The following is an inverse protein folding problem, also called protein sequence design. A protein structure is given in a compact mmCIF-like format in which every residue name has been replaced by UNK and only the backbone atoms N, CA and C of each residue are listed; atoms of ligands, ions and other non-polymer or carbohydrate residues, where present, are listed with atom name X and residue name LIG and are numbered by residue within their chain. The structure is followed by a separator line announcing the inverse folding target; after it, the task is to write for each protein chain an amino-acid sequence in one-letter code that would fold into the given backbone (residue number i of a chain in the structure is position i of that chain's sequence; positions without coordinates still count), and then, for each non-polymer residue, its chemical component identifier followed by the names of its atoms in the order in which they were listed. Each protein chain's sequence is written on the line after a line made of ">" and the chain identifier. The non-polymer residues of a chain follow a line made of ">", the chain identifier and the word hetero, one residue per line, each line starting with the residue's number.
data_IF_973223959706
#
_entry.id   IF_973223959706
#
_cell.length_a   1.000
_cell.length_b   1.000
_cell.length_c   1.000
_cell.angle_alpha   90.00
_cell.angle_beta   90.00
_cell.angle_gamma   90.00
#
_symmetry.space_group_name_H-M   'P 1'
#
loop_
_entity.id
_entity.type
_entity.pdbx_description
1 polymer ?
#
# COMPACT_ATOMS: atom_id res chain seq x y z
N UNK A 1 22.71 11.69 -17.02
CA UNK A 1 21.64 12.51 -18.24
C UNK A 1 20.59 11.43 -18.28
N UNK A 2 20.54 9.98 -17.74
CA UNK A 2 19.50 9.26 -18.14
C UNK A 2 18.28 8.87 -17.29
N UNK A 3 18.82 8.88 -15.51
CA UNK A 3 17.30 9.03 -15.12
C UNK A 3 16.19 10.51 -14.90
N UNK A 4 16.21 11.50 -15.17
CA UNK A 4 15.56 12.27 -15.12
C UNK A 4 14.59 12.16 -16.02
N UNK A 5 15.10 11.41 -17.87
CA UNK A 5 14.29 11.15 -18.64
C UNK A 5 13.40 9.62 -18.11
N UNK A 6 13.87 8.80 -17.35
CA UNK A 6 13.67 7.64 -16.98
C UNK A 6 12.05 7.74 -16.19
N UNK A 7 12.66 8.65 -15.05
CA UNK A 7 11.64 8.93 -14.22
C UNK A 7 10.34 10.11 -15.56
N UNK A 8 10.39 10.80 -16.41
CA UNK A 8 9.65 11.46 -16.57
C UNK A 8 8.91 10.81 -17.89
N UNK A 9 9.45 9.45 -17.80
CA UNK A 9 8.54 8.47 -18.61
C UNK A 9 7.49 7.73 -17.65
N UNK A 10 7.95 7.25 -17.06
CA UNK A 10 7.42 6.14 -15.51
C UNK A 10 6.13 7.52 -15.07
N UNK A 11 6.62 8.63 -14.86
CA UNK A 11 4.95 9.62 -14.49
C UNK A 11 4.16 10.09 -14.94
N UNK A 12 4.14 9.47 -16.60
CA UNK A 12 3.38 9.74 -17.20
C UNK A 12 1.99 9.50 -16.97
N UNK A 13 0.80 10.06 -17.17
CA UNK A 13 -1.12 9.70 -16.64
C UNK A 13 -0.91 8.52 -16.64
N UNK A 14 -0.98 8.15 -18.37
CA UNK A 14 -1.22 7.06 -19.24
C UNK A 14 -0.14 5.25 -18.58
N UNK A 15 0.52 5.94 -17.93
CA UNK A 15 1.68 4.87 -17.62
C UNK A 15 1.56 4.27 -15.69
N UNK A 16 1.22 5.68 -15.61
CA UNK A 16 0.42 5.37 -13.92
C UNK A 16 -1.35 4.85 -13.62
N UNK A 17 -1.84 5.27 -15.01
CA UNK A 17 -2.94 4.55 -15.21
C UNK A 17 -2.67 2.96 -15.60
N UNK A 18 -1.82 2.49 -16.11
CA UNK A 18 -1.37 0.67 -16.53
C UNK A 18 -0.61 0.51 -15.35
N UNK A 19 -0.18 0.99 -14.48
CA UNK A 19 0.45 0.73 -13.03
C UNK A 19 -0.72 0.06 -12.55
N UNK A 20 -1.61 1.08 -12.18
CA UNK A 20 -2.70 0.65 -11.17
C UNK A 20 -3.34 0.22 -11.89
N UNK A 21 -4.04 -0.44 -13.29
CA UNK A 21 -4.38 -1.73 -13.76
C UNK A 21 -3.83 -2.50 -13.40
N UNK A 22 -2.54 -3.08 -13.44
CA UNK A 22 -1.40 -4.34 -12.90
C UNK A 22 -1.94 -4.60 -10.93
N UNK A 23 -1.74 -3.78 -10.50
CA UNK A 23 -1.74 -3.22 -9.16
C UNK A 23 -3.02 -3.95 -8.14
N UNK A 24 -4.00 -2.86 -8.83
CA UNK A 24 -5.92 -3.18 -8.14
C UNK A 24 -6.60 -4.64 -9.15
N UNK A 25 -7.83 -4.64 -8.56
CA UNK A 25 -8.34 -6.01 -8.44
C UNK A 25 -9.69 -5.04 -8.81
N UNK A 26 -9.86 -3.76 -7.92
CA UNK A 26 -11.64 -2.87 -8.28
C UNK A 26 -10.76 -2.11 -9.53
N UNK A 27 -10.90 -2.39 -10.64
CA UNK A 27 -10.47 -1.44 -11.93
C UNK A 27 -11.74 -0.01 -11.61
N UNK A 28 -12.81 -0.29 -11.32
CA UNK A 28 -13.81 0.89 -11.10
C UNK A 28 -12.99 1.86 -10.08
N UNK A 29 -11.90 1.80 -9.12
CA UNK A 29 -11.38 2.87 -8.45
C UNK A 29 -10.08 3.04 -9.20
N UNK A 30 -9.99 3.16 -10.54
CA UNK A 30 -9.16 3.75 -11.27
C UNK A 30 -9.36 4.82 -11.76
N UNK A 31 -10.06 5.93 -11.30
CA UNK A 31 -10.81 7.11 -11.48
C UNK A 31 -9.63 7.83 -12.38
N UNK A 32 -10.30 8.99 -13.12
CA UNK A 32 -9.17 10.23 -13.83
C UNK A 32 -8.38 11.06 -12.50
N UNK A 33 -9.19 11.24 -11.43
CA UNK A 33 -9.14 11.90 -10.19
C UNK A 33 -8.03 11.01 -9.74
N UNK A 34 -7.91 9.92 -9.55
CA UNK A 34 -6.95 9.27 -8.88
C UNK A 34 -5.77 9.47 -9.58
N UNK A 35 -5.70 9.38 -10.89
CA UNK A 35 -4.51 9.42 -12.08
C UNK A 35 -3.95 10.73 -11.79
N UNK A 36 -4.43 11.68 -11.47
CA UNK A 36 -4.43 13.19 -11.37
C UNK A 36 -4.04 13.21 -9.67
N UNK A 37 -4.56 12.68 -8.78
CA UNK A 37 -3.64 12.97 -7.43
C UNK A 37 -1.98 12.07 -7.59
N UNK A 38 -2.03 11.29 -8.20
CA UNK A 38 -1.02 10.38 -7.89
C UNK A 38 0.51 11.52 -9.69
N UNK A 39 -0.14 11.94 -9.83
CA UNK A 39 0.45 12.93 -11.25
C UNK A 39 1.10 13.87 -10.74
N UNK A 40 0.23 14.61 -9.72
CA UNK A 40 0.49 16.21 -9.46
C UNK A 40 1.81 16.19 -8.80
N UNK A 41 1.88 15.34 -7.74
CA UNK A 41 3.21 15.33 -7.05
C UNK A 41 4.41 14.63 -7.39
N UNK A 42 4.22 14.20 -8.33
CA UNK A 42 5.46 13.74 -9.26
C UNK A 42 5.83 14.97 -10.21
N UNK A 43 5.05 16.23 -10.42
CA UNK A 43 5.50 17.21 -10.84
C UNK A 43 6.03 18.12 -10.17
N UNK A 44 6.34 18.17 -8.81
CA UNK A 44 7.27 18.82 -7.85
C UNK A 44 8.60 19.29 -7.66
N UNK A 45 9.29 20.25 -7.49
CA UNK A 45 10.58 20.34 -7.43
C UNK A 45 11.24 18.79 -6.88
N UNK A 46 12.44 18.32 -7.26
CA UNK A 46 12.51 17.33 -6.73
C UNK A 46 12.16 15.70 -6.18
N UNK A 47 10.96 15.99 -7.10
CA UNK A 47 10.06 14.63 -7.21
C UNK A 47 10.88 13.53 -7.57
N UNK A 48 11.78 13.68 -8.32
CA UNK A 48 12.20 12.86 -9.39
C UNK A 48 13.87 12.06 -8.34
N UNK A 49 14.18 13.43 -7.07
CA UNK A 49 14.99 12.56 -6.09
C UNK A 49 14.29 11.92 -5.29
N UNK A 50 13.30 12.14 -5.01
CA UNK A 50 12.39 11.42 -3.73
C UNK A 50 12.13 9.71 -4.49
N UNK A 51 11.75 9.96 -6.10
CA UNK A 51 11.55 8.83 -6.66
C UNK A 51 12.77 7.69 -6.77
N UNK A 52 14.07 7.99 -6.97
CA UNK A 52 15.13 7.42 -7.00
C UNK A 52 15.72 6.97 -5.47
N UNK A 53 15.08 7.98 -4.41
CA UNK A 53 15.84 7.32 -2.94
C UNK A 53 14.94 6.49 -2.77
N UNK A 54 13.52 5.97 -3.39
CA UNK A 54 12.70 5.02 -3.13
C UNK A 54 13.32 3.60 -3.23
N UNK A 55 13.58 3.59 -4.57
CA UNK A 55 14.34 2.35 -5.67
C UNK A 55 15.67 2.48 -4.94
N UNK A 56 16.15 3.07 -4.20
CA UNK A 56 18.18 2.91 -4.12
C UNK A 56 18.14 3.04 -2.31
N UNK A 57 17.53 2.90 -1.62
CA UNK A 57 17.34 3.12 -0.43
C UNK A 57 17.79 1.67 0.33
N UNK A 58 18.35 1.37 1.15
CA UNK A 58 18.63 0.38 1.61
C UNK A 58 17.45 -0.34 2.11
N UNK A 59 17.16 -2.11 2.69
CA UNK A 59 16.40 -2.16 2.95
C UNK A 59 15.85 -1.51 4.79
N UNK A 60 14.85 -1.60 5.42
CA UNK A 60 14.67 -1.52 6.71
C UNK A 60 15.00 -2.66 7.17
N UNK A 61 14.95 -2.47 9.09
CA UNK A 61 14.61 -3.59 9.52
C UNK A 61 13.25 -4.73 9.22
N UNK A 62 13.34 -5.71 9.51
CA UNK A 62 12.16 -6.88 9.21
C UNK A 62 11.31 -6.60 10.02
N UNK A 63 9.86 -6.84 9.77
CA UNK A 63 8.62 -6.92 10.78
C UNK A 63 9.09 -7.86 11.94
N UNK A 64 10.13 -9.01 11.75
CA UNK A 64 10.28 -10.13 12.88
C UNK A 64 11.23 -9.08 13.70
N UNK A 65 12.18 -8.32 13.71
CA UNK A 65 12.71 -7.38 14.34
C UNK A 65 11.77 -6.02 15.20
N UNK A 66 10.58 -6.25 14.42
CA UNK A 66 10.21 -4.68 14.73
C UNK A 66 9.10 -5.00 16.01
N UNK A 67 8.32 -5.77 15.43
CA UNK A 67 7.26 -6.07 15.32
C UNK A 67 7.18 -6.74 17.64
N UNK A 68 8.20 -7.43 18.24
CA UNK A 68 8.17 -7.57 19.20
C UNK A 68 8.28 -6.09 20.18
N UNK A 69 8.63 -4.98 19.75
CA UNK A 69 8.66 -3.78 19.95
C UNK A 69 7.21 -2.67 20.41
N UNK A 70 6.23 -2.96 19.31
CA UNK A 70 4.95 -2.97 19.89
C UNK A 70 4.53 -3.24 20.65
N UNK A 71 4.03 -2.17 21.64
CA UNK A 71 2.94 -2.48 22.70
C UNK A 71 1.54 -2.06 22.46
N UNK A 72 1.43 -1.28 21.54
CA UNK A 72 0.22 -1.32 21.35
C UNK A 72 -0.85 -2.19 20.52
N UNK A 73 -2.26 -2.21 20.59
CA UNK A 73 -2.82 -2.80 19.12
C UNK A 73 -2.36 -2.53 17.85
N UNK A 74 -2.61 -3.52 17.27
CA UNK A 74 -2.41 -3.33 16.10
C UNK A 74 -3.11 -3.87 14.94
N UNK A 75 -4.19 -3.10 14.32
CA UNK A 75 -4.70 -3.37 12.98
C UNK A 75 -3.77 -3.59 11.73
N UNK A 76 -4.15 -4.41 10.98
CA UNK A 76 -3.30 -4.84 9.55
C UNK A 76 -4.60 -5.28 8.48
N UNK A 77 -4.58 -4.23 7.46
CA UNK A 77 -5.40 -4.28 6.64
C UNK A 77 -5.10 -4.47 5.55
N UNK A 78 -5.25 -6.05 4.65
CA UNK A 78 -4.24 -6.47 3.49
C UNK A 78 -5.40 -6.54 2.19
N UNK A 79 -5.02 -6.34 0.90
CA UNK A 79 -5.92 -6.97 -0.02
C UNK A 79 -5.59 -8.24 -0.35
N UNK A 80 -6.24 -9.09 -0.30
CA UNK A 80 -6.59 -10.76 -0.42
C UNK A 80 -5.55 -10.95 -1.94
N UNK A 81 -5.80 -10.31 -2.77
CA UNK A 81 -5.39 -10.73 -4.23
C UNK A 81 -4.23 -9.57 -4.66
N UNK A 82 -3.34 -9.12 -3.85
CA UNK A 82 -2.40 -8.17 -3.84
C UNK A 82 -1.37 -8.39 -4.78
N UNK A 83 -0.70 -8.18 -6.37
CA UNK A 83 0.08 -8.84 -7.17
C UNK A 83 1.40 -8.71 -6.45
N UNK A 84 1.92 -7.19 -5.88
CA UNK A 84 3.11 -7.27 -5.63
C UNK A 84 3.52 -7.68 -3.92
N UNK A 85 2.68 -7.27 -3.48
CA UNK A 85 2.69 -7.76 -2.02
C UNK A 85 1.77 -9.08 -1.59
N UNK A 86 1.89 -10.45 -2.25
CA UNK A 86 1.35 -11.34 -1.52
C UNK A 86 0.67 -11.48 -0.09
N UNK A 87 -0.45 -11.75 -0.06
CA UNK A 87 -1.20 -12.13 1.19
C UNK A 87 -0.08 -12.69 1.96
N UNK A 88 1.23 -14.06 1.90
CA UNK A 88 1.69 -14.58 2.08
C UNK A 88 2.81 -14.05 2.70
N UNK A 89 3.01 -12.75 2.35
CA UNK A 89 3.90 -11.89 2.58
C UNK A 89 3.53 -11.58 4.16
N UNK A 90 2.32 -11.27 4.46
CA UNK A 90 1.83 -11.01 5.92
C UNK A 90 1.27 -12.17 6.86
N UNK A 91 2.07 -13.04 6.87
CA UNK A 91 2.17 -14.73 7.50
C UNK A 91 2.44 -14.48 8.75
N UNK A 92 3.49 -13.48 9.07
CA UNK A 92 3.91 -12.89 10.09
C UNK A 92 3.15 -12.28 11.12
N UNK A 93 2.14 -11.64 10.75
CA UNK A 93 1.01 -11.11 11.21
C UNK A 93 -0.02 -12.10 11.64
N UNK A 94 -0.29 -13.09 10.59
CA UNK A 94 -1.79 -13.76 11.00
C UNK A 94 -0.67 -14.75 12.21
N UNK A 95 0.48 -14.79 12.29
CA UNK A 95 0.45 -15.99 13.34
C UNK A 95 0.62 -15.27 14.67
N UNK A 96 0.78 -13.59 14.29
CA UNK A 96 0.69 -13.22 16.08
C UNK A 96 -0.79 -12.76 16.07
N UNK A 97 -2.00 -12.69 15.29
CA UNK A 97 -3.05 -13.10 15.64
C UNK A 97 -3.66 -14.16 15.62
N UNK A 98 -2.96 -15.25 15.29
CA UNK A 98 -4.08 -16.45 15.91
C UNK A 98 -3.18 -16.80 17.43
N UNK A 99 -2.25 -16.49 17.10
CA UNK A 99 -1.63 -16.69 19.08
C UNK A 99 -2.51 -15.97 19.85
N UNK A 100 -3.05 -15.31 19.57
CA UNK A 100 -3.99 -13.84 20.79
C UNK A 100 -2.89 -12.82 20.94
N UNK A 101 -2.18 -12.39 20.12
CA UNK A 101 -1.38 -11.08 20.10
C UNK A 101 -2.65 -10.07 20.11
N UNK A 102 -2.14 -8.77 20.55
CA UNK A 102 -3.13 -7.84 20.17
C UNK A 102 -2.57 -7.33 19.20
N UNK A 103 -2.71 -8.43 18.02
CA UNK A 103 -2.93 -8.14 16.07
C UNK A 103 -4.63 -8.54 15.75
N UNK A 104 -5.13 -7.56 15.25
CA UNK A 104 -6.18 -8.02 14.28
C UNK A 104 -5.73 -7.66 12.94
N UNK A 105 -5.61 -8.73 12.05
CA UNK A 105 -5.76 -9.00 10.68
C UNK A 105 -6.67 -9.30 9.41
N UNK A 106 -6.86 -8.36 8.76
CA UNK A 106 -8.02 -8.06 8.01
C UNK A 106 -7.33 -8.44 6.18
N UNK A 107 -7.92 -9.47 5.17
CA UNK A 107 -7.84 -9.75 4.25
C UNK A 107 -9.18 -8.69 3.95
N UNK A 108 -8.81 -7.78 2.28
CA UNK A 108 -9.82 -7.73 1.95
C UNK A 108 -10.44 -8.25 0.71
N UNK A 109 -11.46 -9.16 0.44
CA UNK A 109 -11.49 -9.88 -0.43
C UNK A 109 -11.20 -8.96 -1.92
N UNK A 110 -11.19 -9.70 -2.88
CA UNK A 110 -10.95 -8.96 -4.39
C UNK A 110 -10.30 -7.68 -4.30
N UNK A 111 -9.68 -7.67 -3.64
CA UNK A 111 -8.81 -5.81 -3.65
C UNK A 111 -6.80 -6.57 -3.54
N UNK A 112 -6.56 -5.54 -4.32
CA UNK A 112 -5.00 -5.85 -4.89
C UNK A 112 -4.35 -4.56 -4.16
N UNK A 113 -3.51 -4.17 -4.44
CA UNK A 113 -1.67 -3.43 -3.48
C UNK A 113 -2.81 -2.31 -2.22
N UNK A 114 -3.74 -1.47 -2.69
CA UNK A 114 -3.63 -0.08 -2.14
C UNK A 114 -5.61 -0.16 -1.76
N UNK A 115 -5.81 -1.43 -0.94
CA UNK A 115 -7.06 -1.34 0.06
C UNK A 115 -8.22 -0.38 0.16
N UNK A 116 -7.38 0.72 0.75
CA UNK A 116 -7.89 2.34 1.48
C UNK A 116 -8.86 3.24 -0.06
N UNK A 117 -7.20 2.83 -1.63
CA UNK A 117 -7.79 3.76 -2.68
C UNK A 117 -9.17 2.24 -3.31
N UNK A 118 -8.76 1.25 -3.21
CA UNK A 118 -9.55 0.59 -4.06
C UNK A 118 -11.31 0.06 -3.13
N UNK A 119 -11.03 0.02 -2.03
CA UNK A 119 -12.54 -0.60 -1.34
C UNK A 119 -12.66 0.52 0.11
N UNK A 120 -12.86 2.13 0.04
CA UNK A 120 -12.95 3.20 1.07
C UNK A 120 -13.49 3.03 1.68
N UNK A 121 -14.78 2.54 1.06
CA UNK A 121 -16.16 2.08 2.34
C UNK A 121 -15.79 0.97 3.05
N UNK A 122 -15.01 -0.24 2.71
CA UNK A 122 -15.15 -1.13 3.52
C UNK A 122 -13.59 -0.68 4.15
N UNK A 123 -12.28 -0.54 4.23
CA UNK A 123 -11.20 0.09 4.89
C UNK A 123 -11.89 0.85 5.98
N UNK A 124 -12.77 2.33 5.72
CA UNK A 124 -12.82 3.14 6.55
C UNK A 124 -13.27 2.56 7.48
N UNK A 125 -14.65 1.38 7.49
CA UNK A 125 -15.34 0.85 8.51
C UNK A 125 -14.42 0.09 9.28
N UNK A 126 -14.00 -0.76 8.82
CA UNK A 126 -12.75 -1.10 9.00
C UNK A 126 -11.80 -0.92 10.30
N UNK A 127 -11.56 0.81 10.32
CA UNK A 127 -10.68 1.63 10.69
C UNK A 127 -11.19 2.09 11.94
N UNK A 128 -12.60 2.60 11.34
CA UNK A 128 -13.68 3.22 12.49
C UNK A 128 -14.21 2.04 13.49
N UNK A 129 -14.74 1.02 13.36
CA UNK A 129 -14.91 -0.01 14.08
C UNK A 129 -14.10 -0.61 14.68
N UNK A 130 -12.76 -0.95 14.71
CA UNK A 130 -11.72 -1.08 15.39
C UNK A 130 -11.47 0.06 16.33
N UNK A 131 -11.14 0.95 16.02
CA UNK A 131 -11.16 2.51 16.83
C UNK A 131 -12.27 2.28 18.46
N UNK A 132 -13.50 2.34 17.41
CA UNK A 132 -14.91 1.43 18.71
C UNK A 132 -14.43 1.07 19.51
N UNK A 133 -13.59 -0.10 19.27
CA UNK A 133 -13.35 -1.03 20.50
C UNK A 133 -12.40 -1.12 21.68
N UNK A 134 -12.24 0.47 21.54
CA UNK A 134 -10.94 1.21 22.57
C UNK A 134 -12.15 1.74 23.61
#
# INVERSE_FOLDING_TARGET
>A
ALGPFIFNQVRQKYRIRGTLKQVYRNQEAITDELIELLHRPSCDPGAQKVFASILTAPAGPHPSELLPKIQAPLLVIWGENDPWTPISGGKIYQDLAEKGASVQFVPVPNTGHCPHDERPTIVNSLILDWLSQR
#
